data_IF_363364161341
#
_entry.id   IF_363364161341
#
_cell.length_a   1.000
_cell.length_b   1.000
_cell.length_c   1.000
_cell.angle_alpha   90.00
_cell.angle_beta   90.00
_cell.angle_gamma   90.00
#
_symmetry.space_group_name_H-M   'P 1'
#
loop_
_entity.id
_entity.type
_entity.pdbx_description
1 polymer ?
#
# COMPACT_ATOMS: atom_id res chain seq x y z
N UNK A 1 -10.61 -2.38 -17.57
CA UNK A 1 -10.21 -1.28 -17.38
C UNK A 1 -10.40 -0.86 -15.89
N UNK A 2 -9.32 -1.31 -15.01
CA UNK A 2 -9.63 -1.15 -13.66
C UNK A 2 -9.70 0.26 -13.56
N UNK A 3 -10.98 0.82 -12.61
CA UNK A 3 -11.48 1.93 -12.61
C UNK A 3 -11.34 2.88 -10.87
N UNK A 4 -10.65 4.15 -10.49
CA UNK A 4 -10.77 4.24 -9.14
C UNK A 4 -11.63 4.01 -8.27
N UNK A 5 -11.44 3.66 -6.79
CA UNK A 5 -12.15 3.41 -6.33
C UNK A 5 -13.35 4.79 -6.01
N UNK A 6 -14.75 3.64 -5.84
CA UNK A 6 -15.75 4.57 -5.90
C UNK A 6 -16.17 4.99 -4.59
N UNK A 7 -16.71 5.88 -3.97
CA UNK A 7 -16.98 6.20 -2.83
C UNK A 7 -18.12 4.77 -2.11
N UNK A 8 -18.64 4.30 -2.84
CA UNK A 8 -19.37 3.23 -2.17
C UNK A 8 -18.56 2.25 -2.48
N UNK A 9 -17.91 1.70 -2.92
CA UNK A 9 -16.56 1.02 -2.78
C UNK A 9 -15.59 1.05 -1.78
N UNK A 10 -15.34 1.96 -1.18
CA UNK A 10 -14.40 2.87 -0.22
C UNK A 10 -15.23 2.49 1.28
N UNK A 11 -16.40 2.91 1.00
CA UNK A 11 -17.16 2.31 2.54
C UNK A 11 -17.21 0.77 2.71
N UNK A 12 -17.41 -0.04 1.55
CA UNK A 12 -17.39 -1.27 1.74
C UNK A 12 -15.93 -2.07 1.88
N UNK A 13 -14.94 -1.35 1.53
CA UNK A 13 -13.67 -1.42 1.85
C UNK A 13 -13.51 -0.94 3.58
N UNK A 14 -13.54 -0.33 3.85
CA UNK A 14 -13.07 0.01 5.08
C UNK A 14 -14.22 -0.53 5.76
N UNK A 15 -15.48 -1.32 5.81
CA UNK A 15 -16.12 -1.91 6.40
C UNK A 15 -15.59 -3.40 6.48
N UNK A 16 -15.21 -3.55 5.27
CA UNK A 16 -14.23 -4.74 5.49
C UNK A 16 -12.93 -5.09 6.30
N UNK A 17 -12.06 -4.19 6.22
CA UNK A 17 -11.26 -3.80 7.37
C UNK A 17 -11.60 -4.03 8.33
N UNK A 18 -12.64 -3.17 8.82
CA UNK A 18 -12.93 -3.26 10.32
C UNK A 18 -13.64 -4.93 10.93
N UNK A 19 -14.28 -5.53 9.71
CA UNK A 19 -14.53 -6.72 9.95
C UNK A 19 -13.31 -7.89 9.75
N UNK A 20 -12.06 -7.53 9.31
CA UNK A 20 -11.19 -8.40 9.33
C UNK A 20 -11.58 -9.40 8.29
N UNK A 21 -12.33 -8.87 6.91
CA UNK A 21 -13.22 -9.53 5.88
C UNK A 21 -11.95 -9.85 5.01
N UNK A 22 -11.04 -10.79 5.50
CA UNK A 22 -10.00 -11.29 4.15
C UNK A 22 -10.13 -11.68 2.64
N UNK A 23 -11.73 -12.01 2.28
CA UNK A 23 -12.02 -12.19 0.91
C UNK A 23 -12.66 -10.85 0.53
N UNK A 24 -13.45 -10.21 1.57
CA UNK A 24 -13.72 -9.11 0.77
C UNK A 24 -12.51 -7.75 0.43
N UNK A 25 -11.61 -7.64 1.48
CA UNK A 25 -10.37 -6.93 1.21
C UNK A 25 -9.96 -6.93 0.15
N UNK A 26 -9.90 -8.36 -0.09
CA UNK A 26 -9.07 -9.35 -1.44
C UNK A 26 -9.93 -8.85 -2.52
N UNK A 27 -10.60 -8.92 -2.61
CA UNK A 27 -11.82 -8.97 -3.74
C UNK A 27 -11.96 -7.61 -4.22
N UNK A 28 -11.84 -6.71 -3.27
CA UNK A 28 -12.15 -4.99 -3.99
C UNK A 28 -10.16 -5.03 -4.18
N UNK A 29 -9.29 -5.30 -3.65
CA UNK A 29 -8.09 -4.80 -3.62
C UNK A 29 -7.71 -5.47 -5.11
N UNK A 30 -7.86 -6.25 -5.80
CA UNK A 30 -7.83 -6.89 -7.30
C UNK A 30 -8.41 -6.28 -8.40
N UNK A 31 -9.67 -5.98 -7.50
CA UNK A 31 -10.41 -4.59 -8.63
C UNK A 31 -9.92 -3.10 -8.84
N UNK A 32 -8.74 -2.78 -7.78
CA UNK A 32 -8.63 -1.44 -7.58
C UNK A 32 -7.00 -1.01 -7.94
N UNK A 33 -6.58 -0.02 -8.38
CA UNK A 33 -5.46 0.61 -8.53
C UNK A 33 -4.99 1.81 -7.44
N UNK A 34 -4.13 1.17 -6.86
CA UNK A 34 -3.41 1.65 -5.90
C UNK A 34 -2.03 2.70 -6.39
N UNK A 35 -2.16 4.12 -5.54
CA UNK A 35 -0.80 4.58 -5.80
C UNK A 35 0.44 4.60 -4.78
N UNK A 36 1.70 4.14 -5.17
CA UNK A 36 2.46 4.12 -4.08
C UNK A 36 3.67 5.44 -4.55
N UNK A 37 4.39 5.85 -3.45
CA UNK A 37 5.35 6.75 -3.63
C UNK A 37 6.77 5.71 -3.55
N UNK A 38 7.63 5.94 -4.87
CA UNK A 38 9.11 6.02 -4.68
C UNK A 38 9.60 6.70 -4.36
N UNK A 39 10.57 6.60 -3.60
CA UNK A 39 11.78 7.55 -3.21
C UNK A 39 13.17 6.90 -3.72
N UNK A 40 13.81 7.35 -4.35
CA UNK A 40 14.97 6.83 -4.66
C UNK A 40 15.64 7.40 -3.28
N UNK A 41 16.26 6.76 -2.78
CA UNK A 41 17.42 6.53 -1.44
C UNK A 41 19.23 6.34 -2.34
N UNK A 42 19.62 7.64 -3.03
CA UNK A 42 20.87 7.14 -3.49
C UNK A 42 21.94 6.32 -2.40
N UNK A 43 21.84 6.09 -1.45
CA UNK A 43 22.48 5.27 -0.67
C UNK A 43 22.16 3.97 -0.27
N UNK A 44 20.59 3.43 -0.79
CA UNK A 44 20.50 2.40 -0.63
C UNK A 44 21.03 1.20 -1.95
N UNK A 45 21.44 0.29 -1.81
CA UNK A 45 21.67 -0.43 -2.70
C UNK A 45 20.48 -1.74 -4.10
N UNK A 46 21.21 -1.16 -5.12
CA UNK A 46 20.10 -1.60 -6.13
C UNK A 46 19.74 -3.12 -5.75
N UNK A 47 20.29 -3.36 -5.36
CA UNK A 47 20.15 -5.24 -4.80
C UNK A 47 18.90 -5.66 -3.95
N UNK A 48 17.87 -4.44 -3.08
CA UNK A 48 17.26 -5.03 -2.59
C UNK A 48 15.93 -5.26 -3.25
N UNK A 49 15.29 -6.57 -2.89
CA UNK A 49 13.96 -7.05 -3.30
C UNK A 49 12.61 -6.08 -3.02
N UNK A 50 12.91 -5.62 -2.12
CA UNK A 50 12.27 -4.94 -1.57
C UNK A 50 11.59 -3.39 -2.84
N UNK A 51 10.41 -3.66 -2.96
CA UNK A 51 10.23 -2.66 -3.78
C UNK A 51 10.38 -1.09 -3.12
N UNK A 52 10.95 -0.49 -3.64
CA UNK A 52 11.47 0.58 -3.69
C UNK A 52 10.59 1.74 -3.06
N UNK A 53 9.32 1.57 -2.86
CA UNK A 53 7.99 2.50 -2.22
C UNK A 53 8.21 2.46 -0.87
N UNK A 54 7.63 3.38 -0.28
CA UNK A 54 7.53 4.40 0.87
C UNK A 54 6.57 3.10 1.86
N UNK A 55 7.59 3.14 2.69
CA UNK A 55 7.07 2.32 4.14
C UNK A 55 7.48 3.27 5.46
N UNK A 56 6.56 2.85 6.08
CA UNK A 56 6.46 3.54 7.96
C UNK A 56 6.40 2.51 8.97
N UNK A 57 7.57 2.98 9.79
CA UNK A 57 7.14 2.02 11.13
C UNK A 57 5.80 2.58 12.06
N UNK A 58 4.54 1.92 12.04
CA UNK A 58 3.32 1.67 12.81
C UNK A 58 3.59 0.40 14.50
N UNK A 59 3.83 1.48 15.59
CA UNK A 59 3.97 0.82 16.87
C UNK A 59 5.02 -0.39 16.65
N UNK A 60 4.57 -1.62 16.23
CA UNK A 60 5.30 -2.75 16.45
C UNK A 60 5.64 -3.50 14.81
N UNK A 61 4.67 -3.18 13.82
CA UNK A 61 4.98 -3.67 12.59
C UNK A 61 5.45 -2.32 11.56
N UNK A 62 6.03 -3.39 10.16
CA UNK A 62 6.34 -1.98 9.03
C UNK A 62 4.65 -2.05 8.36
N UNK A 63 4.56 -1.41 7.75
CA UNK A 63 3.40 -1.05 6.85
C UNK A 63 3.55 -0.67 5.47
N UNK A 64 3.29 -1.03 4.32
CA UNK A 64 3.60 -0.13 2.80
C UNK A 64 2.12 0.71 2.94
N UNK A 65 2.65 2.12 3.00
CA UNK A 65 1.89 3.29 2.34
C UNK A 65 1.75 2.96 0.70
N UNK A 66 0.47 3.65 1.70
CA UNK A 66 -0.42 3.77 -0.23
C UNK A 66 -1.85 4.37 -0.55
N UNK A 67 -1.62 4.70 -1.39
CA UNK A 67 -2.83 5.63 -1.52
C UNK A 67 -4.09 5.81 -3.02
N UNK A 68 -4.96 5.89 -2.69
CA UNK A 68 -6.42 5.66 -3.17
C UNK A 68 -6.37 6.20 -4.67
N UNK A 69 -5.75 7.46 -4.52
CA UNK A 69 -5.43 8.79 -5.56
C UNK A 69 -4.13 9.68 -5.68
N UNK A 70 -4.19 10.20 -6.58
CA UNK A 70 -2.71 11.18 -6.69
C UNK A 70 -3.17 12.05 -5.71
N UNK A 71 -4.36 12.68 -5.42
CA UNK A 71 -4.63 14.09 -4.68
C UNK A 71 -4.29 13.22 -3.09
N UNK A 72 -4.76 12.19 -2.54
CA UNK A 72 -4.30 11.96 -1.38
C UNK A 72 -2.59 11.61 -1.18
N UNK A 73 -1.64 11.25 -2.30
CA UNK A 73 -0.39 11.11 -2.35
C UNK A 73 0.35 12.87 -1.93
N UNK A 74 -0.12 13.13 -2.96
CA UNK A 74 0.41 14.74 -2.94
C UNK A 74 0.40 15.59 -1.65
N UNK A 75 -0.89 15.24 -0.61
CA UNK A 75 -0.99 15.89 0.20
C UNK A 75 -0.35 15.23 1.22
N UNK A 76 0.11 13.88 1.48
CA UNK A 76 1.06 12.86 2.16
C UNK A 76 2.59 13.95 2.04
N UNK A 77 2.85 13.82 0.83
CA UNK A 77 3.82 14.41 0.35
C UNK A 77 4.03 16.14 1.08
N UNK A 78 3.23 16.63 1.02
CA UNK A 78 2.53 18.16 1.39
C UNK A 78 2.79 18.16 2.66
N UNK A 79 2.69 17.37 3.59
CA UNK A 79 2.69 17.28 4.82
C UNK A 79 3.62 16.73 5.72
N UNK A 80 4.28 16.03 5.20
CA UNK A 80 5.57 15.25 5.36
C UNK A 80 6.76 16.27 4.78
N UNK A 81 6.60 17.47 3.87
CA UNK A 81 7.49 18.10 3.42
C UNK A 81 9.00 18.23 4.01
N UNK A 82 9.13 17.73 5.27
CA UNK A 82 10.56 18.26 5.98
C UNK A 82 11.29 16.76 6.18
N UNK A 83 10.70 15.33 5.59
CA UNK A 83 10.98 14.34 5.14
C UNK A 83 11.20 14.14 3.69
N UNK A 84 10.74 14.64 2.87
CA UNK A 84 11.21 14.51 1.72
C UNK A 84 12.14 15.62 0.75
N UNK A 85 12.27 17.28 1.70
CA UNK A 85 12.93 17.86 1.51
C UNK A 85 14.35 18.14 1.06
N UNK A 86 15.34 16.82 1.51
CA UNK A 86 16.02 16.10 1.63
C UNK A 86 16.37 15.39 -0.27
N UNK A 87 14.99 14.81 -0.11
CA UNK A 87 14.64 13.05 -1.61
C UNK A 87 14.73 14.35 -3.22
N UNK A 88 15.66 14.20 -3.82
CA UNK A 88 16.01 14.68 -4.76
C UNK A 88 14.63 14.39 -5.94
N UNK A 89 13.87 13.33 -6.25
CA UNK A 89 12.86 13.29 -6.78
C UNK A 89 12.24 11.95 -6.25
N UNK A 90 10.72 12.17 -6.17
CA UNK A 90 9.42 11.73 -5.51
C UNK A 90 8.79 11.28 -6.49
N UNK A 91 8.74 10.29 -6.42
CA UNK A 91 7.94 9.78 -7.67
C UNK A 91 6.80 8.54 -7.42
N UNK A 92 5.75 9.01 -7.66
CA UNK A 92 4.10 8.26 -7.56
C UNK A 92 4.37 7.42 -9.38
N UNK A 93 3.94 6.47 -8.61
CA UNK A 93 3.54 4.88 -9.64
C UNK A 93 1.91 4.28 -9.11
N UNK A 94 1.37 4.19 -10.53
CA UNK A 94 0.09 3.18 -9.95
C UNK A 94 0.68 1.69 -10.35
N UNK A 95 -0.19 1.31 -9.34
CA UNK A 95 -0.41 -0.35 -9.26
C UNK A 95 -1.56 -1.16 -8.97
N UNK A 96 -2.15 -1.59 -9.49
CA UNK A 96 -2.70 -2.52 -9.24
C UNK A 96 -3.10 -3.59 -7.68
N UNK A 97 -4.36 -3.83 -7.48
CA UNK A 97 -3.77 -3.91 -5.60
C UNK A 97 -3.56 -5.44 -6.15
N UNK A 98 -4.15 -6.25 -7.14
CA UNK A 98 -3.26 -7.33 -7.17
C UNK A 98 -1.73 -7.85 -7.45
N UNK A 99 -1.17 -6.90 -7.83
CA UNK A 99 -0.02 -6.26 -7.99
C UNK A 99 0.45 -6.40 -6.65
N UNK A 100 -0.06 -5.37 -5.97
CA UNK A 100 -0.09 -4.79 -4.56
C UNK A 100 0.04 -5.99 -3.71
N UNK A 101 -0.66 -7.15 -3.55
CA UNK A 101 -0.87 -7.98 -2.92
C UNK A 101 0.41 -9.21 -3.00
N UNK A 102 1.23 -8.98 -4.45
CA UNK A 102 2.08 -10.02 -4.91
C UNK A 102 3.07 -9.68 -4.23
N UNK A 103 3.57 -8.51 -4.46
CA UNK A 103 4.86 -7.74 -4.21
C UNK A 103 4.82 -7.23 -2.37
N UNK A 104 3.55 -7.51 -1.89
CA UNK A 104 4.17 -7.17 -0.37
C UNK A 104 4.98 -7.55 0.33
N UNK A 105 6.06 -7.28 1.36
CA UNK A 105 6.67 -7.70 1.82
C UNK A 105 6.24 -8.99 3.30
N UNK A 106 6.33 -9.58 3.10
CA UNK A 106 6.03 -10.76 4.79
C UNK A 106 5.94 -9.94 6.12
N UNK A 107 5.58 -10.06 6.71
CA UNK A 107 4.90 -9.57 8.03
C UNK A 107 4.76 -7.77 7.57
N UNK A 108 4.63 -7.31 7.04
CA UNK A 108 3.85 -5.96 5.97
C UNK A 108 2.81 -5.70 6.57
N UNK A 109 2.32 -4.63 7.33
CA UNK A 109 0.55 -4.26 7.01
C UNK A 109 0.59 -3.23 5.85
N UNK A 110 -0.52 -2.78 5.48
CA UNK A 110 -1.01 -1.96 4.43
C UNK A 110 -1.45 -0.76 4.95
N UNK A 111 -1.11 0.78 5.21
CA UNK A 111 -1.50 2.08 5.16
C UNK A 111 -2.16 2.61 4.28
N UNK A 112 -3.35 2.93 3.95
CA UNK A 112 -4.22 3.79 2.92
C UNK A 112 -4.47 5.03 3.19
N UNK A 113 -4.11 5.76 2.29
CA UNK A 113 -4.22 7.34 3.14
C UNK A 113 -3.90 7.81 4.69
N UNK A 114 -2.54 7.69 4.84
CA UNK A 114 -2.25 8.19 5.97
C UNK A 114 -2.63 9.69 6.70
N UNK A 115 -1.98 10.50 5.58
CA UNK A 115 -2.22 11.96 5.93
C UNK A 115 -4.24 12.65 5.55
N UNK A 116 -4.77 11.48 5.71
CA UNK A 116 -6.59 11.74 5.59
C UNK A 116 -7.46 11.39 6.41
N UNK A 117 -8.62 12.10 6.50
CA UNK A 117 -9.87 11.27 7.53
C UNK A 117 -10.25 9.80 7.04
N UNK A 118 -9.55 9.49 6.01
CA UNK A 118 -10.15 8.40 5.40
C UNK A 118 -8.82 7.36 5.58
N UNK A 119 -8.17 7.56 6.71
CA UNK A 119 -6.57 6.58 6.87
C UNK A 119 -7.59 5.27 7.18
N UNK A 120 -7.11 4.20 6.72
CA UNK A 120 -7.27 2.84 6.91
C UNK A 120 -5.72 2.19 7.35
N UNK A 121 -6.02 1.18 7.95
CA UNK A 121 -4.71 0.24 8.36
C UNK A 121 -5.51 -1.62 8.47
N UNK A 122 -4.71 -2.05 7.19
CA UNK A 122 -5.05 -3.41 7.32
C UNK A 122 -3.23 -3.93 7.71
N UNK A 123 -3.65 -5.02 9.47
CA UNK A 123 -2.61 -5.45 9.48
C UNK A 123 -1.70 -6.44 9.06
N UNK A 124 -0.75 -6.60 9.42
CA UNK A 124 0.53 -7.62 8.38
C UNK A 124 -0.65 -9.05 8.20
N UNK A 125 -1.15 -9.34 9.51
CA UNK A 125 -1.54 -10.83 9.88
C UNK A 125 -3.19 -10.70 8.97
N UNK A 126 -3.51 -10.14 8.34
CA UNK A 126 -4.74 -9.33 7.43
C UNK A 126 -4.17 -9.60 6.00
N UNK A 127 -2.98 -9.19 6.23
CA UNK A 127 -2.52 -9.03 4.66
C UNK A 127 -1.52 -10.13 3.74
N UNK A 128 -1.13 -10.78 4.77
CA UNK A 128 -0.54 -11.95 4.74
C UNK A 128 -1.87 -13.32 4.13
N UNK A 129 -2.74 -12.97 4.69
CA UNK A 129 -3.83 -13.58 4.43
C UNK A 129 -4.22 -13.47 3.07
N UNK A 130 -4.13 -12.66 2.73
CA UNK A 130 -4.92 -12.09 1.09
C UNK A 130 -3.81 -12.69 -0.13
N UNK A 131 -2.54 -12.87 0.36
CA UNK A 131 -1.90 -13.52 -0.62
C UNK A 131 -2.01 -14.90 -0.99
N UNK A 132 -1.59 -15.13 -2.48
CA UNK A 132 -2.09 -16.14 -3.17
C UNK A 132 -1.20 -17.28 -2.57
N UNK A 133 -1.88 -18.29 -2.26
CA UNK A 133 -0.53 -19.30 -1.66
C UNK A 133 0.67 -19.43 -2.67
N UNK A 134 1.75 -19.87 -2.29
CA UNK A 134 3.16 -19.58 -2.87
C UNK A 134 2.80 -21.18 -3.27
N UNK A 135 2.24 -21.38 -4.51
CA UNK A 135 2.67 -22.49 -4.51
C UNK A 135 4.52 -23.58 -4.89
N UNK A 136 4.70 -23.48 -3.28
CA UNK A 136 5.67 -24.59 -3.71
C UNK A 136 6.01 -25.81 -4.22
N UNK A 137 5.41 -25.94 -5.24
CA UNK A 137 5.19 -26.73 -5.95
C UNK A 137 5.68 -26.90 -7.19
N UNK A 138 6.93 -26.78 -7.79
CA UNK A 138 7.48 -27.23 -9.17
C UNK A 138 8.81 -27.63 -9.47
N UNK A 139 9.05 -28.63 -8.30
CA UNK A 139 10.32 -28.95 -8.18
C UNK A 139 11.18 -29.52 -9.09
#
# INVERSE_FOLDING_TARGET
MVAPLSDDAYADFVAAIADSDVQRIQSILSGTEFILISVEDPDEPEDSEEIGALTAELEDQDVLVVFSSESHAEQFVNAQADVFEDIEEVQGFTVGGELLMDYLPDDYGILINPETDDVQLIDADIADQMRPPVDEDAS
#
